data_IF_873362169282
#
_entry.id   IF_873362169282
#
_cell.length_a   1.000
_cell.length_b   1.000
_cell.length_c   1.000
_cell.angle_alpha   90.00
_cell.angle_beta   90.00
_cell.angle_gamma   90.00
#
_symmetry.space_group_name_H-M   'P 1'
#
loop_
_entity.id
_entity.type
_entity.pdbx_description
1 polymer ?
#
# COMPACT_ATOMS: atom_id res chain seq x y z
N UNK A 1 20.80 -20.11 -5.94
CA UNK A 1 20.73 -18.92 -6.50
C UNK A 1 19.58 -18.34 -5.60
N UNK A 2 19.70 -17.56 -4.39
CA UNK A 2 19.10 -17.17 -3.55
C UNK A 2 18.30 -16.25 -4.38
N UNK A 3 16.86 -16.30 -3.62
CA UNK A 3 15.90 -15.45 -4.21
C UNK A 3 16.11 -14.52 -3.79
N UNK A 4 16.69 -13.06 -4.71
CA UNK A 4 17.00 -11.80 -4.24
C UNK A 4 15.44 -10.88 -3.91
N UNK A 5 14.56 -11.23 -4.44
CA UNK A 5 13.14 -10.50 -4.32
C UNK A 5 12.67 -10.94 -2.99
N UNK A 6 12.42 -11.69 -2.34
CA UNK A 6 12.65 -11.99 -0.79
C UNK A 6 13.07 -11.72 -0.25
N UNK A 7 14.88 -11.57 0.27
CA UNK A 7 15.33 -11.00 0.72
C UNK A 7 15.26 -9.35 1.09
N UNK A 8 15.02 -9.18 -0.34
CA UNK A 8 14.53 -7.77 -0.49
C UNK A 8 13.54 -7.18 0.48
N UNK A 9 12.16 -7.82 -0.10
CA UNK A 9 10.93 -7.71 0.46
C UNK A 9 11.24 -7.74 2.25
N UNK A 10 11.90 -8.68 2.72
CA UNK A 10 12.36 -9.07 4.07
C UNK A 10 12.58 -8.07 4.62
N UNK A 11 14.14 -7.01 4.05
CA UNK A 11 14.26 -6.32 4.31
C UNK A 11 13.88 -4.91 5.04
N UNK A 12 13.06 -4.65 4.36
CA UNK A 12 11.48 -3.98 4.12
C UNK A 12 10.65 -4.20 5.44
N UNK A 13 10.49 -4.88 5.37
CA UNK A 13 9.24 -5.90 6.30
C UNK A 13 9.67 -5.60 7.77
N UNK A 14 10.65 -6.17 8.16
CA UNK A 14 11.26 -5.50 9.53
C UNK A 14 10.91 -4.41 10.17
N UNK A 15 11.22 -3.69 8.82
CA UNK A 15 11.10 -1.89 9.85
C UNK A 15 9.74 -1.50 9.98
N UNK A 16 8.82 -2.09 9.76
CA UNK A 16 7.35 -1.79 9.80
C UNK A 16 7.18 -0.73 10.84
N UNK A 17 7.67 -0.92 12.14
CA UNK A 17 7.16 0.15 13.37
C UNK A 17 7.79 1.57 13.31
N UNK A 18 9.03 1.06 12.42
CA UNK A 18 9.95 2.41 12.32
C UNK A 18 9.63 3.04 10.97
N UNK A 19 9.01 4.07 10.90
CA UNK A 19 8.55 4.74 9.57
C UNK A 19 9.37 5.26 8.67
N UNK A 20 10.36 5.94 9.29
CA UNK A 20 11.42 6.31 8.59
C UNK A 20 12.49 5.39 7.93
N UNK A 21 12.84 4.78 8.70
CA UNK A 21 13.81 3.47 8.16
C UNK A 21 12.62 2.76 6.79
N UNK A 22 12.07 2.23 7.23
CA UNK A 22 11.04 1.96 6.41
C UNK A 22 10.80 2.34 5.07
N UNK A 23 10.09 3.28 5.29
CA UNK A 23 10.26 4.29 3.91
C UNK A 23 11.25 4.24 3.36
N UNK A 24 12.89 4.75 3.96
CA UNK A 24 14.17 5.19 3.18
C UNK A 24 14.58 3.33 2.68
N UNK A 25 14.10 2.13 3.59
CA UNK A 25 14.64 1.17 2.74
C UNK A 25 13.60 0.43 1.64
N UNK A 26 12.26 0.87 1.47
CA UNK A 26 11.76 0.46 0.10
C UNK A 26 12.46 1.65 -0.58
N UNK A 27 12.40 2.35 -0.63
CA UNK A 27 13.04 3.64 -1.73
C UNK A 27 14.36 2.92 -2.12
N UNK A 28 14.99 2.53 -1.42
CA UNK A 28 16.61 1.42 -1.38
C UNK A 28 16.48 0.26 -2.23
N UNK A 29 15.46 -0.37 -2.07
CA UNK A 29 15.19 -1.62 -2.44
C UNK A 29 14.82 -1.35 -4.21
N UNK A 30 13.83 -0.62 -3.84
CA UNK A 30 12.78 0.15 -5.38
C UNK A 30 13.98 0.08 -6.31
N UNK A 31 15.20 1.54 -5.78
CA UNK A 31 15.89 1.72 -6.79
C UNK A 31 17.09 0.05 -7.20
N UNK A 32 16.74 -0.72 -6.39
CA UNK A 32 17.88 -1.65 -6.68
C UNK A 32 17.35 -2.95 -7.31
N UNK A 33 15.72 -2.73 -7.40
CA UNK A 33 15.38 -3.84 -8.74
C UNK A 33 14.64 -3.26 -9.23
N UNK A 34 14.11 -2.28 -9.94
CA UNK A 34 13.88 -1.71 -10.98
C UNK A 34 12.35 -2.03 -10.86
N UNK A 35 11.10 -1.29 -11.73
CA UNK A 35 9.99 -1.33 -12.12
C UNK A 35 10.21 -2.80 -12.99
N UNK A 36 10.97 -3.78 -13.53
CA UNK A 36 10.89 -5.00 -13.86
C UNK A 36 10.15 -6.07 -12.84
N UNK A 37 10.41 -5.47 -11.67
CA UNK A 37 10.15 -6.67 -10.52
C UNK A 37 8.53 -6.11 -10.29
N UNK A 38 7.76 -5.41 -10.88
CA UNK A 38 6.43 -5.63 -10.65
C UNK A 38 6.09 -6.38 -10.45
N UNK A 39 5.95 -7.50 -11.20
CA UNK A 39 5.34 -8.72 -11.19
C UNK A 39 5.73 -10.04 -10.17
N UNK A 40 6.89 -9.85 -10.21
CA UNK A 40 7.73 -10.81 -9.31
C UNK A 40 6.93 -10.03 -8.01
N UNK A 41 6.75 -8.79 -7.40
CA UNK A 41 6.26 -8.39 -6.12
C UNK A 41 4.90 -8.64 -5.55
N UNK A 42 4.14 -8.61 -6.87
CA UNK A 42 2.70 -8.80 -7.01
C UNK A 42 2.78 -9.77 -7.14
N UNK A 43 3.19 -10.90 -7.82
CA UNK A 43 3.00 -12.39 -7.21
C UNK A 43 3.55 -13.21 -5.76
N UNK A 44 4.01 -12.66 -4.97
CA UNK A 44 4.19 -12.97 -3.29
C UNK A 44 3.72 -12.09 -2.18
N UNK A 45 2.71 -11.44 -2.70
CA UNK A 45 1.37 -10.34 -1.59
C UNK A 45 0.57 -11.74 -0.89
N UNK A 46 0.85 -12.68 -1.69
CA UNK A 46 0.38 -13.74 -0.73
C UNK A 46 1.06 -15.08 -0.32
N UNK A 47 2.68 -15.17 -0.69
CA UNK A 47 3.31 -15.91 -0.87
C UNK A 47 4.27 -15.83 -0.21
N UNK A 48 4.80 -15.24 0.94
CA UNK A 48 5.84 -15.09 1.83
C UNK A 48 6.80 -16.24 1.46
N UNK A 49 7.98 -16.07 1.61
CA UNK A 49 8.97 -16.65 0.45
C UNK A 49 9.92 -17.49 1.87
N UNK A 50 9.56 -17.47 2.91
CA UNK A 50 10.56 -18.03 3.62
C UNK A 50 9.84 -18.31 5.15
N UNK A 51 10.48 -19.29 5.44
CA UNK A 51 10.33 -19.82 6.83
C UNK A 51 10.72 -18.24 7.62
N UNK A 52 10.14 -17.61 8.82
CA UNK A 52 10.52 -16.69 9.85
C UNK A 52 11.76 -16.89 10.18
N UNK A 53 12.98 -15.49 9.71
CA UNK A 53 13.71 -15.57 10.19
C UNK A 53 14.06 -15.24 11.76
N UNK A 54 14.86 -15.99 12.67
CA UNK A 54 15.03 -15.52 14.44
C UNK A 54 14.68 -14.44 14.78
N UNK A 55 14.37 -13.31 14.29
CA UNK A 55 14.29 -11.96 14.45
C UNK A 55 12.74 -11.18 13.66
N UNK A 56 11.66 -11.89 13.15
CA UNK A 56 10.46 -12.11 13.05
C UNK A 56 9.85 -13.08 14.00
N UNK A 57 10.05 -13.08 14.89
CA UNK A 57 9.75 -14.35 16.27
C UNK A 57 8.63 -14.28 15.88
N UNK A 58 7.44 -15.22 15.44
CA UNK A 58 5.61 -15.42 15.06
C UNK A 58 5.30 -15.32 16.75
N UNK A 59 5.93 -15.98 17.75
CA UNK A 59 5.41 -15.16 18.97
C UNK A 59 5.01 -13.79 19.67
N UNK A 60 5.12 -12.64 18.75
CA UNK A 60 5.71 -11.31 19.10
C UNK A 60 4.15 -10.91 18.50
N UNK A 61 4.17 -11.13 17.61
CA UNK A 61 2.39 -10.48 16.22
C UNK A 61 2.11 -11.23 15.97
N UNK A 62 2.37 -13.11 15.83
CA UNK A 62 1.19 -13.35 15.26
C UNK A 62 1.43 -13.84 13.54
N UNK A 63 1.31 -14.63 12.92
CA UNK A 63 1.26 -15.19 11.61
C UNK A 63 0.45 -14.01 10.66
N UNK A 64 -0.59 -13.66 11.50
CA UNK A 64 -1.59 -12.47 10.43
C UNK A 64 -0.40 -10.77 10.59
N UNK A 65 0.15 -10.64 11.68
CA UNK A 65 1.04 -9.32 11.90
C UNK A 65 2.09 -9.35 10.93
N UNK A 66 2.78 -10.49 10.77
CA UNK A 66 3.64 -11.19 9.74
C UNK A 66 3.25 -10.99 8.67
N UNK A 67 1.76 -11.22 7.76
CA UNK A 67 1.70 -10.95 6.60
C UNK A 67 1.43 -9.84 6.25
N UNK A 68 1.19 -8.96 6.98
CA UNK A 68 0.69 -7.68 6.87
C UNK A 68 1.76 -6.65 6.62
N UNK A 69 2.61 -7.17 7.35
CA UNK A 69 3.94 -6.50 7.51
C UNK A 69 4.74 -6.55 6.13
N UNK A 70 4.97 -7.60 5.51
CA UNK A 70 5.17 -8.11 4.25
C UNK A 70 4.32 -7.57 3.14
N UNK A 71 3.10 -7.37 3.30
CA UNK A 71 2.75 -6.76 2.05
C UNK A 71 2.34 -5.44 2.15
N UNK A 72 2.26 -4.83 3.33
CA UNK A 72 2.77 -3.50 3.47
C UNK A 72 4.79 -2.99 2.91
N UNK A 73 5.52 -3.84 3.23
CA UNK A 73 6.68 -3.77 2.72
C UNK A 73 6.81 -3.72 0.68
N UNK A 74 6.00 -4.77 0.43
CA UNK A 74 5.40 -4.86 -1.37
C UNK A 74 4.97 -3.71 -1.66
N UNK A 75 4.13 -2.70 -0.96
CA UNK A 75 3.83 -1.57 -1.45
C UNK A 75 4.11 -0.34 -1.55
N UNK A 76 4.87 -0.11 -0.30
CA UNK A 76 5.56 0.94 -0.11
C UNK A 76 7.30 0.52 -1.20
N UNK A 77 7.80 -0.18 -1.59
CA UNK A 77 8.63 -0.86 -2.89
C UNK A 77 7.60 -0.18 -3.98
N UNK A 78 6.72 -1.11 -4.09
CA UNK A 78 5.35 0.00 -5.41
C UNK A 78 5.65 1.35 -5.64
N UNK A 79 5.79 1.97 -4.59
CA UNK A 79 4.94 3.50 -4.34
C UNK A 79 6.58 3.73 -4.86
N UNK A 80 7.44 3.34 -4.97
CA UNK A 80 8.30 3.91 -4.83
C UNK A 80 9.02 3.85 -6.73
N UNK A 81 8.10 2.66 -7.42
CA UNK A 81 7.94 2.69 -8.84
C UNK A 81 7.41 3.75 -9.63
N UNK A 82 6.86 5.09 -8.74
CA UNK A 82 5.74 5.62 -9.33
C UNK A 82 4.67 5.23 -10.44
N UNK A 83 5.00 5.88 -11.82
CA UNK A 83 3.60 6.03 -12.62
C UNK A 83 4.11 4.25 -13.31
N UNK A 84 5.21 3.83 -13.35
CA UNK A 84 4.86 2.60 -13.72
C UNK A 84 4.25 1.33 -13.00
N UNK A 85 4.11 1.27 -11.85
CA UNK A 85 3.24 0.83 -10.78
C UNK A 85 1.61 1.17 -11.04
N UNK A 86 1.45 2.02 -11.43
CA UNK A 86 -0.22 2.53 -11.93
C UNK A 86 -0.96 1.46 -12.16
N UNK A 87 -0.58 0.75 -13.02
CA UNK A 87 -1.87 -0.25 -13.67
C UNK A 87 -1.88 -1.68 -12.84
N UNK A 88 -0.61 -2.01 -12.01
CA UNK A 88 -0.65 -3.16 -11.15
C UNK A 88 -1.39 -2.56 -10.24
N UNK A 89 -1.80 -1.42 -9.46
CA UNK A 89 -2.15 -0.67 -8.14
C UNK A 89 -3.40 -0.85 -8.44
N UNK A 90 -3.52 -0.51 -9.85
CA UNK A 90 -5.07 -0.32 -9.98
C UNK A 90 -6.36 -1.82 -10.34
N UNK A 91 -5.30 -2.65 -11.30
CA UNK A 91 -5.78 -3.86 -11.02
C UNK A 91 -6.02 -4.57 -9.58
N UNK A 92 -5.10 -4.39 -8.45
CA UNK A 92 -5.38 -4.78 -7.09
C UNK A 92 -6.36 -4.11 -6.58
N UNK A 93 -6.55 -3.14 -6.63
CA UNK A 93 -7.72 -1.82 -6.00
C UNK A 93 -8.94 -2.11 -6.88
N UNK A 94 -9.26 -2.61 -7.66
CA UNK A 94 -10.27 -2.46 -8.33
C UNK A 94 -10.70 -3.70 -9.14
N UNK A 95 -10.18 -4.71 -8.75
CA UNK A 95 -10.15 -6.25 -9.32
C UNK A 95 -11.48 -7.19 -8.43
N UNK A 96 -11.45 -8.23 -8.59
CA UNK A 96 -11.92 -8.79 -7.37
C UNK A 96 -11.31 -8.68 -6.07
N UNK A 97 -12.30 -9.10 -5.11
CA UNK A 97 -12.04 -8.56 -3.84
C UNK A 97 -11.23 -9.38 -3.23
N UNK A 98 -9.50 -8.57 -2.85
CA UNK A 98 -8.42 -9.21 -2.12
C UNK A 98 -8.70 -7.95 -0.89
N UNK A 99 -7.97 -8.72 0.24
CA UNK A 99 -7.36 -8.03 1.58
C UNK A 99 -6.23 -7.36 1.32
N UNK A 100 -5.41 -7.33 0.23
CA UNK A 100 -4.85 -6.39 -0.11
C UNK A 100 -5.56 -5.06 -0.72
N UNK A 101 -6.64 -5.00 -1.17
CA UNK A 101 -7.22 -3.87 -1.94
C UNK A 101 -7.21 -2.56 -1.55
N UNK A 102 -7.39 -2.46 0.10
CA UNK A 102 -6.89 -0.91 0.88
C UNK A 102 -5.83 -0.28 0.76
N UNK A 103 -4.89 -1.78 1.02
CA UNK A 103 -3.64 -1.20 0.74
C UNK A 103 -3.19 -0.51 -0.41
N UNK A 104 -3.34 -0.93 -2.15
CA UNK A 104 -3.43 -1.13 -3.10
C UNK A 104 -4.30 0.87 -3.35
N UNK A 105 -5.23 0.97 -2.65
CA UNK A 105 -5.94 2.13 -2.77
C UNK A 105 -5.22 2.92 -1.94
N UNK A 106 -5.20 2.85 -0.63
CA UNK A 106 -3.55 3.80 -0.09
C UNK A 106 -2.46 4.40 -0.75
N UNK A 107 -2.02 3.72 -1.76
CA UNK A 107 -0.93 3.65 -2.71
C UNK A 107 -1.60 5.23 -3.82
N UNK A 108 -2.36 4.22 -4.18
CA UNK A 108 -2.83 5.19 -5.22
C UNK A 108 -3.11 6.74 -5.40
N UNK A 109 -3.56 6.68 -3.72
CA UNK A 109 -4.05 8.28 -3.42
C UNK A 109 -2.58 8.83 -2.70
N UNK A 110 -1.53 7.80 -2.32
CA UNK A 110 -0.69 8.59 -2.39
C UNK A 110 0.41 9.18 -3.34
N UNK A 111 0.15 8.80 -4.19
CA UNK A 111 0.59 8.61 -5.85
C UNK A 111 -0.11 10.01 -6.14
N UNK A 112 -1.25 10.14 -6.21
CA UNK A 112 -2.29 11.54 -6.50
C UNK A 112 -1.91 12.46 -6.30
N UNK A 113 -1.39 12.43 -4.59
CA UNK A 113 -1.09 13.63 -3.94
C UNK A 113 0.11 14.46 -4.09
N UNK A 114 1.19 13.39 -4.68
CA UNK A 114 2.59 13.84 -5.64
C UNK A 114 2.50 13.81 -7.53
N UNK A 115 1.22 14.01 -7.62
CA UNK A 115 0.57 14.44 -8.73
C UNK A 115 0.89 13.18 -10.13
N UNK A 116 1.35 12.31 -9.45
CA UNK A 116 1.37 11.01 -10.18
C UNK A 116 0.08 10.01 -10.55
N UNK A 117 -0.64 10.18 -11.98
CA UNK A 117 -1.93 9.76 -11.90
C UNK A 117 -3.18 9.99 -11.59
N UNK A 118 -3.03 11.16 -10.72
CA UNK A 118 -4.19 11.91 -10.08
C UNK A 118 -5.58 12.04 -10.74
N UNK A 119 -5.79 12.44 -12.16
CA UNK A 119 -7.09 12.70 -12.54
C UNK A 119 -7.48 11.55 -12.73
N UNK A 120 -7.26 10.23 -13.03
CA UNK A 120 -7.27 8.97 -13.00
C UNK A 120 -7.60 8.47 -11.71
N UNK A 121 -6.89 8.50 -10.81
CA UNK A 121 -7.24 7.48 -9.55
C UNK A 121 -8.17 8.49 -9.05
N UNK A 122 -8.41 10.02 -8.66
CA UNK A 122 -9.92 10.66 -8.67
C UNK A 122 -11.00 10.24 -9.55
N UNK A 123 -11.11 10.01 -10.40
CA UNK A 123 -12.11 9.50 -11.45
C UNK A 123 -12.71 7.87 -11.24
N UNK A 124 -11.47 7.11 -10.29
CA UNK A 124 -11.87 5.62 -10.40
C UNK A 124 -12.41 5.49 -8.76
N UNK A 125 -11.96 6.61 -7.86
CA UNK A 125 -12.56 6.43 -6.50
C UNK A 125 -14.17 6.73 -6.94
N UNK A 126 -14.30 8.15 -7.80
CA UNK A 126 -15.85 8.30 -7.87
C UNK A 126 -16.51 7.12 -9.01
N UNK A 127 -15.49 6.08 -9.65
CA UNK A 127 -16.53 5.57 -10.29
C UNK A 127 -17.16 3.69 -9.21
N UNK A 128 -15.29 3.52 -8.89
CA UNK A 128 -15.62 1.94 -8.11
C UNK A 128 -15.94 1.97 -6.46
N UNK A 129 -15.47 2.96 -5.82
CA UNK A 129 -15.34 3.22 -4.17
C UNK A 129 -17.01 2.07 -3.25
N UNK A 130 -17.84 3.10 -4.34
CA UNK A 130 -19.28 2.30 -3.43
C UNK A 130 -19.07 0.48 -3.90
N UNK A 131 -18.16 0.08 -4.21
CA UNK A 131 -18.33 -1.53 -4.65
C UNK A 131 -17.38 -1.85 -3.53
N UNK A 132 -16.31 -0.92 -3.29
CA UNK A 132 -15.27 -1.73 -2.42
C UNK A 132 -15.87 -2.62 -1.30
N UNK A 133 -14.81 -3.42 -0.33
CA UNK A 133 -15.79 -4.07 0.59
C UNK A 133 -15.65 -3.11 2.17
N UNK A 134 -16.12 -2.58 2.82
CA UNK A 134 -16.20 -2.07 3.93
C UNK A 134 -15.04 -1.99 4.68
N UNK A 135 -14.41 -3.21 4.95
CA UNK A 135 -13.10 -3.55 6.17
C UNK A 135 -11.92 -2.77 4.77
N UNK A 136 -12.48 -3.12 3.78
CA UNK A 136 -10.85 -2.47 2.78
C UNK A 136 -10.75 -1.16 2.50
N UNK A 137 -12.29 -0.31 2.38
CA UNK A 137 -12.13 1.27 2.30
C UNK A 137 -11.54 1.49 3.91
N UNK A 138 -12.49 1.21 5.17
CA UNK A 138 -11.37 0.93 6.26
C UNK A 138 -10.20 0.87 6.42
N UNK A 139 -9.53 0.14 6.01
CA UNK A 139 -8.04 -0.16 5.48
C UNK A 139 -7.01 1.10 4.62
N UNK A 140 -7.99 1.39 3.61
CA UNK A 140 -6.98 2.10 2.85
C UNK A 140 -7.62 3.41 3.66
N UNK A 141 -9.14 3.97 4.23
CA UNK A 141 -8.97 5.56 4.36
C UNK A 141 -8.17 6.18 6.10
N UNK A 142 -8.01 5.13 6.95
CA UNK A 142 -7.84 5.61 8.36
C UNK A 142 -6.21 5.68 8.03
N UNK A 143 -5.25 5.19 7.52
CA UNK A 143 -3.59 5.49 7.29
C UNK A 143 -3.81 6.93 6.60
N UNK A 144 -4.56 7.42 5.42
CA UNK A 144 -4.26 8.83 4.55
C UNK A 144 -5.09 9.24 5.96
N UNK A 145 -5.95 9.38 6.38
CA UNK A 145 -6.60 10.32 7.40
C UNK A 145 -5.50 10.45 8.41
N UNK A 146 -4.61 9.69 9.18
CA UNK A 146 -3.44 10.04 10.00
C UNK A 146 -2.15 10.82 9.21
N UNK A 147 -2.03 10.12 7.65
CA UNK A 147 -1.43 11.17 6.92
C UNK A 147 -1.30 12.40 6.75
N UNK A 148 -2.54 12.59 6.65
CA UNK A 148 -2.86 14.25 6.13
C UNK A 148 -3.05 14.66 7.05
N UNK A 149 -2.87 14.41 8.47
CA UNK A 149 -2.44 15.73 9.51
C UNK A 149 -0.96 16.30 9.70
N UNK A 150 -0.46 15.62 8.61
CA UNK A 150 0.79 16.05 8.56
C UNK A 150 1.65 16.41 7.37
N UNK A 151 0.63 15.93 5.97
CA UNK A 151 1.08 15.72 4.51
C UNK A 151 0.12 16.35 4.19
N UNK A 152 0.42 17.70 3.70
CA UNK A 152 -0.36 18.84 3.34
C UNK A 152 -1.22 18.53 2.01
N UNK A 153 -0.41 17.84 1.09
CA UNK A 153 -0.81 16.60 -0.30
C UNK A 153 -1.28 15.86 -0.03
N UNK A 154 -1.60 15.32 1.28
CA UNK A 154 -2.43 13.64 0.92
C UNK A 154 -3.67 14.66 1.48
N UNK A 155 -3.50 15.81 2.57
CA UNK A 155 -4.76 16.11 2.83
C UNK A 155 -5.35 16.92 2.03
N UNK A 156 -5.42 17.14 0.60
CA UNK A 156 -5.69 17.74 -0.36
C UNK A 156 -6.49 16.96 -1.05
N UNK A 157 -6.12 15.45 -1.39
CA UNK A 157 -6.28 14.15 -1.72
C UNK A 157 -7.72 14.12 -0.97
N UNK A 158 -7.51 13.51 0.22
CA UNK A 158 -8.51 13.10 1.25
C UNK A 158 -9.61 14.12 1.38
N UNK A 159 -9.41 15.49 1.22
CA UNK A 159 -10.36 16.75 1.13
C UNK A 159 -11.54 16.31 -0.02
N UNK A 160 -10.56 16.65 -1.50
CA UNK A 160 -11.54 16.36 -2.76
C UNK A 160 -12.24 15.45 -2.70
N UNK A 161 -11.37 13.86 -2.19
CA UNK A 161 -12.36 12.76 -2.16
C UNK A 161 -13.84 13.05 -1.44
N UNK A 162 -13.48 13.79 -0.28
CA UNK A 162 -14.89 13.95 0.51
C UNK A 162 -16.28 14.38 -0.44
N UNK A 163 -16.15 14.31 -1.79
CA UNK A 163 -17.51 14.24 -2.98
C UNK A 163 -17.80 12.73 -3.06
N UNK A 164 -17.01 12.27 -3.10
CA UNK A 164 -17.67 10.73 -3.22
C UNK A 164 -17.89 9.75 -1.75
N UNK A 165 -19.21 9.78 -1.78
CA UNK A 165 -20.37 9.22 -0.59
C UNK A 165 -19.51 8.25 0.35
N UNK A 166 -19.45 7.49 -0.15
CA UNK A 166 -19.14 6.14 0.81
C UNK A 166 -17.66 6.72 1.26
N UNK A 167 -17.14 7.54 0.85
CA UNK A 167 -15.77 7.98 1.16
C UNK A 167 -15.68 9.17 2.35
N UNK A 168 -16.55 9.98 2.20
CA UNK A 168 -16.79 10.85 3.14
C UNK A 168 -17.75 9.59 4.59
N UNK A 169 -18.52 8.90 4.15
CA UNK A 169 -18.92 8.30 5.10
C UNK A 169 -18.01 7.42 6.04
N UNK A 170 -17.43 6.78 5.69
CA UNK A 170 -16.05 5.94 6.06
C UNK A 170 -14.68 6.81 7.05
N UNK A 171 -14.86 8.41 6.20
CA UNK A 171 -14.04 9.11 6.99
C UNK A 171 -14.85 9.87 8.33
N UNK A 172 -15.79 9.87 8.32
CA UNK A 172 -16.71 10.28 9.45
C UNK A 172 -16.78 9.42 10.71
N UNK A 173 -17.10 7.85 10.37
CA UNK A 173 -17.35 6.97 11.18
C UNK A 173 -15.46 6.72 12.08
N UNK A 174 -14.00 7.51 11.39
CA UNK A 174 -13.01 6.93 11.41
C UNK A 174 -12.21 8.29 12.46
N UNK A 175 -13.23 9.11 12.63
CA UNK A 175 -12.77 10.60 13.25
C UNK A 175 -13.47 10.37 14.42
#
# INVERSE_FOLDING_TARGET
>A
MIDVVPTAIHSVAILVDDRVAFGSQAADVAARLGPRAIDMLVSRLHSPSHPDPDAFEPSDRGLGGSLAAWQFAIFEILFHFHDSALDSLREIAWGEYDWTQGNALEILVRLAAKGIGREQTIADFHRNFEHVAEEAKRYAVAPLLHRAKFEPEVAAIVSELQIVPDWREVTHELE
#
